data_IF_255345782783
#
_entry.id   IF_255345782783
#
_cell.length_a   1.000
_cell.length_b   1.000
_cell.length_c   1.000
_cell.angle_alpha   90.00
_cell.angle_beta   90.00
_cell.angle_gamma   90.00
#
_symmetry.space_group_name_H-M   'P 1'
#
loop_
_entity.id
_entity.type
_entity.pdbx_description
1 polymer ?
#
# COMPACT_ATOMS: atom_id res chain seq x y z
N UNK A 1 -19.23 21.79 -17.40
CA UNK A 1 -18.15 21.88 -17.87
C UNK A 1 -17.47 20.73 -16.98
N UNK A 2 -17.85 19.66 -17.89
CA UNK A 2 -16.94 18.42 -17.28
C UNK A 2 -15.23 18.07 -17.04
N UNK A 3 -15.13 17.89 -15.85
CA UNK A 3 -13.78 18.34 -15.77
C UNK A 3 -13.08 17.09 -16.95
N UNK A 4 -12.18 17.81 -17.64
CA UNK A 4 -11.64 16.78 -18.42
C UNK A 4 -10.11 16.51 -17.83
N UNK A 5 -10.14 15.38 -17.48
CA UNK A 5 -9.24 14.21 -16.99
C UNK A 5 -8.32 14.79 -15.83
N UNK A 6 -6.95 14.26 -15.80
CA UNK A 6 -5.61 14.88 -15.25
C UNK A 6 -5.35 16.48 -15.68
N UNK A 7 -5.12 17.13 -15.40
CA UNK A 7 -5.07 18.42 -15.60
C UNK A 7 -5.07 19.21 -16.93
N UNK A 8 -6.44 18.52 -17.64
CA UNK A 8 -6.75 18.81 -19.30
C UNK A 8 -6.04 17.75 -19.92
N UNK A 9 -5.43 16.74 -19.68
CA UNK A 9 -5.31 15.59 -20.55
C UNK A 9 -6.40 14.36 -20.31
N UNK A 10 -6.48 13.21 -20.59
CA UNK A 10 -7.61 12.53 -20.48
C UNK A 10 -7.11 11.60 -19.05
N UNK A 11 -6.02 11.42 -18.61
CA UNK A 11 -5.42 10.72 -17.48
C UNK A 11 -3.69 11.08 -17.28
N UNK A 12 -3.60 10.68 -16.04
CA UNK A 12 -2.14 11.09 -15.75
C UNK A 12 -0.91 10.35 -16.45
N UNK A 13 -0.87 9.46 -17.01
CA UNK A 13 0.11 8.90 -17.74
C UNK A 13 0.38 9.54 -19.04
N UNK A 14 -0.58 10.05 -19.91
CA UNK A 14 -1.16 11.20 -20.73
C UNK A 14 -0.14 12.00 -20.49
N UNK A 15 -0.84 12.38 -19.37
CA UNK A 15 -0.08 14.24 -18.89
C UNK A 15 1.58 13.57 -18.67
N UNK A 16 1.90 12.79 -18.09
CA UNK A 16 3.43 12.33 -17.89
C UNK A 16 3.96 11.98 -19.65
N UNK A 17 3.45 11.52 -20.01
CA UNK A 17 4.69 11.42 -21.40
C UNK A 17 4.55 12.70 -22.11
N UNK A 18 3.53 13.98 -22.32
CA UNK A 18 3.30 14.65 -22.71
C UNK A 18 4.21 15.97 -22.03
N UNK A 19 4.62 15.48 -20.97
CA UNK A 19 5.69 16.44 -19.96
C UNK A 19 7.16 15.54 -19.73
N UNK A 20 7.67 14.55 -20.48
CA UNK A 20 8.94 13.82 -20.32
C UNK A 20 10.28 14.43 -20.28
N UNK A 21 10.71 15.69 -20.64
CA UNK A 21 11.87 16.66 -21.07
C UNK A 21 12.02 16.92 -19.35
N UNK A 22 10.37 17.12 -18.82
CA UNK A 22 10.55 17.79 -17.35
C UNK A 22 10.74 16.41 -15.99
N UNK A 23 10.24 15.37 -16.84
CA UNK A 23 10.33 14.25 -15.50
C UNK A 23 11.34 12.96 -16.12
N UNK A 24 12.05 13.12 -17.04
CA UNK A 24 12.88 12.00 -17.49
C UNK A 24 13.89 11.83 -16.07
N UNK A 25 14.36 10.55 -16.09
CA UNK A 25 15.39 10.02 -14.81
C UNK A 25 14.95 10.60 -13.45
N UNK A 26 13.87 11.01 -13.21
CA UNK A 26 13.58 11.29 -11.76
C UNK A 26 13.67 10.39 -11.05
N UNK A 27 14.20 9.81 -9.92
CA UNK A 27 13.37 8.97 -9.18
C UNK A 27 11.97 8.96 -8.56
N UNK A 28 11.46 8.44 -8.49
CA UNK A 28 10.15 8.09 -7.65
C UNK A 28 9.84 9.75 -6.57
N UNK A 29 10.97 9.84 -5.94
CA UNK A 29 10.89 10.87 -4.36
C UNK A 29 11.08 12.45 -5.57
N UNK A 30 12.26 12.09 -6.33
CA UNK A 30 12.26 13.24 -7.19
C UNK A 30 10.69 14.19 -7.81
N UNK A 31 10.23 12.96 -8.48
CA UNK A 31 8.97 13.16 -9.06
C UNK A 31 7.69 13.42 -7.75
N UNK A 32 8.23 12.46 -6.49
CA UNK A 32 6.99 13.22 -5.70
C UNK A 32 7.23 14.78 -5.10
N UNK A 33 8.74 15.19 -5.00
CA UNK A 33 9.05 16.45 -4.61
C UNK A 33 8.53 17.08 -5.25
N UNK A 34 9.02 17.64 -6.78
CA UNK A 34 8.66 17.74 -7.89
C UNK A 34 7.31 18.40 -8.63
N UNK A 35 6.71 17.04 -8.36
CA UNK A 35 5.22 17.10 -8.52
C UNK A 35 4.38 16.04 -7.71
N UNK A 36 4.17 16.42 -6.73
CA UNK A 36 3.40 15.27 -5.46
C UNK A 36 2.09 14.45 -6.23
N UNK A 37 1.31 15.62 -6.84
CA UNK A 37 -0.65 15.54 -7.67
C UNK A 37 -0.08 14.33 -8.47
N UNK A 38 0.86 14.63 -9.29
CA UNK A 38 1.03 13.64 -10.28
C UNK A 38 2.03 12.03 -10.13
N UNK A 39 2.91 12.59 -8.68
CA UNK A 39 2.93 11.59 -8.15
C UNK A 39 2.00 10.16 -7.69
N UNK A 40 1.35 10.91 -6.56
CA UNK A 40 -0.20 10.00 -5.89
C UNK A 40 -0.77 9.47 -7.11
N UNK A 41 -1.02 10.25 -8.38
CA UNK A 41 -2.17 9.87 -8.82
C UNK A 41 -1.56 8.45 -10.23
N UNK A 42 -0.72 8.68 -10.56
CA UNK A 42 0.38 7.61 -11.12
C UNK A 42 0.43 6.74 -10.52
N UNK A 43 0.59 6.61 -9.17
CA UNK A 43 0.88 5.65 -7.76
C UNK A 43 -0.44 4.78 -7.70
N UNK A 44 -2.11 5.69 -7.83
CA UNK A 44 -3.21 4.78 -7.08
C UNK A 44 -3.54 3.96 -7.91
N UNK A 45 -3.13 4.37 -9.61
CA UNK A 45 -3.04 3.58 -10.71
C UNK A 45 -2.04 2.44 -10.73
N UNK A 46 -1.04 2.01 -10.11
CA UNK A 46 -0.34 1.30 -10.43
C UNK A 46 0.69 1.62 -11.77
N UNK A 47 1.11 2.52 -11.89
CA UNK A 47 1.65 3.09 -13.02
C UNK A 47 3.33 3.48 -12.42
N UNK A 48 3.44 3.68 -11.93
CA UNK A 48 4.97 3.67 -10.94
C UNK A 48 5.61 2.75 -10.96
N UNK A 49 5.35 1.24 -10.52
CA UNK A 49 6.06 0.45 -11.20
C UNK A 49 6.70 -0.23 -12.46
N UNK A 50 5.79 0.74 -13.43
CA UNK A 50 6.20 0.17 -14.58
C UNK A 50 6.96 1.47 -15.41
N UNK A 51 6.79 2.50 -15.39
CA UNK A 51 7.60 3.75 -15.58
C UNK A 51 8.47 4.38 -14.89
N UNK A 52 8.66 4.14 -13.55
CA UNK A 52 9.79 4.50 -13.22
C UNK A 52 10.24 3.46 -11.93
N UNK A 53 10.98 2.42 -12.28
CA UNK A 53 10.97 1.11 -11.44
C UNK A 53 12.23 1.30 -10.19
N UNK A 54 11.22 1.00 -9.13
CA UNK A 54 12.08 1.23 -7.75
C UNK A 54 13.46 0.65 -7.76
N UNK A 55 14.44 0.79 -7.85
CA UNK A 55 15.70 0.21 -7.89
C UNK A 55 15.56 -1.10 -7.21
N UNK A 56 15.75 -0.08 -5.90
CA UNK A 56 15.32 -1.38 -4.27
C UNK A 56 14.77 -1.94 -4.26
N UNK A 57 13.39 -2.23 -4.61
CA UNK A 57 12.59 -3.24 -4.74
C UNK A 57 12.53 -3.95 -6.22
N UNK A 58 13.03 -3.94 -7.64
CA UNK A 58 13.60 -4.55 -8.08
C UNK A 58 14.13 -6.25 -8.02
N UNK A 59 13.67 -7.15 -7.43
CA UNK A 59 14.41 -8.70 -7.19
C UNK A 59 14.28 -9.05 -8.62
N UNK A 60 15.01 -10.06 -9.20
CA UNK A 60 15.14 -11.02 -10.17
C UNK A 60 14.34 -11.95 -9.64
N UNK A 61 13.61 -12.75 -10.46
CA UNK A 61 13.01 -14.10 -10.76
C UNK A 61 14.08 -15.10 -9.65
N UNK A 62 15.38 -15.12 -9.47
CA UNK A 62 16.02 -16.38 -8.94
C UNK A 62 15.73 -15.21 -6.96
N UNK A 63 16.17 -14.11 -7.09
CA UNK A 63 15.96 -13.31 -5.56
C UNK A 63 14.67 -13.80 -5.17
N UNK A 64 13.71 -13.41 -6.28
CA UNK A 64 12.48 -13.84 -5.37
C UNK A 64 11.90 -14.92 -4.95
N UNK A 65 12.26 -16.35 -5.48
CA UNK A 65 12.31 -17.74 -5.29
C UNK A 65 13.12 -17.81 -3.98
N UNK A 66 14.40 -17.29 -3.97
CA UNK A 66 15.14 -17.27 -2.54
C UNK A 66 14.45 -16.44 -1.32
N UNK A 67 13.78 -15.14 -1.67
CA UNK A 67 13.07 -14.70 -0.53
C UNK A 67 11.94 -15.22 0.20
N UNK A 68 11.26 -15.58 -0.88
CA UNK A 68 10.15 -16.76 -0.38
C UNK A 68 10.09 -17.86 0.03
N UNK A 69 11.62 -18.35 0.03
CA UNK A 69 11.74 -20.04 0.64
C UNK A 69 12.49 -19.48 2.15
N UNK A 70 13.06 -18.50 2.35
CA UNK A 70 13.99 -17.78 3.33
C UNK A 70 12.53 -17.19 3.98
N UNK A 71 11.61 -16.39 3.86
CA UNK A 71 10.27 -16.04 4.12
C UNK A 71 9.53 -17.17 5.23
N UNK A 72 9.18 -18.05 4.20
CA UNK A 72 8.28 -19.28 4.59
C UNK A 72 9.06 -19.88 5.91
N UNK A 73 10.66 -19.71 6.33
CA UNK A 73 11.10 -20.59 7.45
C UNK A 73 10.94 -19.60 8.56
N UNK A 74 11.06 -18.29 8.53
CA UNK A 74 11.65 -17.07 9.70
C UNK A 74 9.40 -16.66 9.95
N UNK A 75 8.74 -16.39 8.55
CA UNK A 75 7.80 -16.21 8.28
C UNK A 75 8.02 -14.46 9.34
N UNK A 76 9.15 -14.13 9.52
CA UNK A 76 9.36 -12.85 9.22
C UNK A 76 9.96 -11.96 8.52
N UNK A 77 9.57 -10.84 7.73
CA UNK A 77 9.77 -9.60 6.56
C UNK A 77 11.25 -9.48 7.61
N UNK A 78 11.41 -8.98 8.79
CA UNK A 78 13.04 -8.09 9.48
C UNK A 78 13.98 -9.53 9.16
N UNK A 79 13.81 -10.46 9.77
CA UNK A 79 14.25 -11.49 10.09
C UNK A 79 15.37 -11.85 8.28
N UNK A 80 14.18 -11.97 7.17
CA UNK A 80 14.52 -12.29 6.16
C UNK A 80 15.25 -11.58 5.34
N UNK A 81 14.73 -9.93 5.76
CA UNK A 81 15.49 -8.94 4.86
C UNK A 81 17.08 -8.50 5.41
N UNK A 82 17.26 -9.22 6.96
CA UNK A 82 18.70 -9.43 7.32
C UNK A 82 19.68 -10.44 7.08
N UNK A 83 18.95 -11.88 6.69
CA UNK A 83 19.38 -12.90 5.89
C UNK A 83 20.12 -12.99 4.68
N UNK A 84 19.23 -11.91 3.77
CA UNK A 84 19.34 -11.62 2.26
C UNK A 84 20.16 -10.27 2.05
N UNK A 85 20.44 -9.40 3.21
CA UNK A 85 20.93 -7.96 2.85
C UNK A 85 19.85 -7.32 1.57
N UNK A 86 18.95 -7.74 1.65
CA UNK A 86 17.63 -6.62 1.04
C UNK A 86 17.31 -5.98 1.87
N UNK A 87 16.12 -4.45 1.24
CA UNK A 87 15.30 -3.72 1.72
C UNK A 87 14.15 -4.58 1.99
N UNK A 88 13.35 -4.74 3.37
CA UNK A 88 12.37 -5.14 3.99
C UNK A 88 10.96 -5.02 2.99
N UNK A 89 10.88 -3.61 2.46
CA UNK A 89 9.66 -3.23 1.64
C UNK A 89 10.28 -4.35 0.27
N UNK A 90 11.61 -4.16 -0.47
CA UNK A 90 11.53 -5.48 -1.63
C UNK A 90 10.77 -7.09 -1.30
N UNK A 91 10.99 -7.51 0.35
CA UNK A 91 10.75 -8.73 0.73
C UNK A 91 8.88 -8.78 0.98
N UNK A 92 8.71 -7.65 0.87
CA UNK A 92 7.26 -7.64 1.49
C UNK A 92 6.38 -7.23 0.04
N UNK A 93 7.19 -7.21 -0.89
CA UNK A 93 6.48 -6.38 -2.50
C UNK A 93 6.94 -8.08 -2.97
N UNK A 94 7.59 -8.86 -2.74
CA UNK A 94 7.98 -10.14 -3.39
C UNK A 94 6.84 -11.12 -2.89
N UNK A 95 6.92 -11.25 -1.38
CA UNK A 95 5.59 -11.99 -0.91
C UNK A 95 4.53 -11.69 -0.83
N UNK A 96 4.22 -10.23 -1.02
CA UNK A 96 2.81 -9.86 -1.62
C UNK A 96 2.41 -10.77 -3.05
N UNK A 97 3.26 -10.71 -3.88
CA UNK A 97 3.05 -11.03 -5.47
C UNK A 97 2.81 -12.33 -5.54
N UNK A 98 3.25 -13.31 -4.37
CA UNK A 98 3.42 -14.63 -4.31
C UNK A 98 2.30 -14.96 -3.66
N UNK A 99 1.54 -14.36 -3.34
CA UNK A 99 0.31 -14.22 -1.76
C UNK A 99 0.90 -14.70 -0.82
N UNK A 100 1.81 -14.64 -0.43
CA UNK A 100 2.66 -15.56 1.06
C UNK A 100 2.12 -14.50 2.36
N UNK A 101 2.55 -13.45 1.84
CA UNK A 101 1.72 -12.00 2.99
C UNK A 101 0.62 -11.99 3.05
N UNK A 102 -0.17 -12.89 4.13
CA UNK A 102 -1.90 -12.49 3.87
C UNK A 102 -1.53 -10.66 4.09
N UNK A 103 -2.32 -9.84 3.79
CA UNK A 103 -2.69 -8.83 3.98
C UNK A 103 -2.81 -8.71 5.55
N UNK A 104 -2.05 -7.45 6.15
CA UNK A 104 -2.49 -7.22 7.67
C UNK A 104 -3.64 -7.63 7.56
N UNK A 105 -4.38 -7.98 9.22
CA UNK A 105 -5.51 -7.67 9.17
C UNK A 105 -6.39 -6.50 9.41
N UNK A 106 -5.47 -5.33 9.52
CA UNK A 106 -5.48 -4.23 9.38
C UNK A 106 -5.86 -3.48 8.02
N UNK A 107 -4.90 -4.32 6.72
CA UNK A 107 -5.16 -3.58 6.03
C UNK A 107 -6.73 -4.56 4.46
N UNK A 108 -7.67 -5.22 5.72
CA UNK A 108 -8.96 -5.27 5.36
C UNK A 108 -9.14 -4.06 4.82
N UNK A 109 -9.79 -4.04 3.58
CA UNK A 109 -10.91 -2.70 3.17
C UNK A 109 -11.68 -2.13 3.91
N UNK A 110 -12.41 -2.87 4.61
CA UNK A 110 -13.38 -2.28 4.73
C UNK A 110 -13.40 -2.34 7.00
N UNK A 111 -13.44 -1.67 7.70
CA UNK A 111 -13.08 -1.37 8.78
C UNK A 111 -14.03 -2.54 9.85
N UNK A 112 -15.08 -2.54 9.19
CA UNK A 112 -16.22 -3.57 9.36
C UNK A 112 -16.58 -4.77 9.56
N UNK A 113 -15.61 -5.44 8.53
CA UNK A 113 -15.24 -6.67 8.19
C UNK A 113 -14.01 -6.94 9.22
N UNK A 114 -12.98 -6.29 9.47
CA UNK A 114 -11.60 -6.68 10.21
C UNK A 114 -12.66 -6.65 11.94
N UNK A 115 -13.35 -5.69 12.26
CA UNK A 115 -14.63 -5.62 13.33
C UNK A 115 -15.25 -6.96 13.67
N UNK A 116 -16.03 -7.42 12.53
CA UNK A 116 -16.42 -9.00 12.96
C UNK A 116 -15.66 -9.90 12.85
N UNK A 117 -14.60 -10.27 11.99
CA UNK A 117 -13.68 -11.12 12.53
C UNK A 117 -12.99 -11.50 13.66
N UNK A 118 -12.88 -10.01 14.20
CA UNK A 118 -12.23 -10.29 15.64
C UNK A 118 -13.13 -9.86 16.91
N UNK A 119 -14.68 -10.29 16.26
CA UNK A 119 -15.58 -9.70 17.57
C UNK A 119 -15.65 -10.38 19.01
N UNK A 120 -15.27 -11.40 18.98
CA UNK A 120 -14.72 -12.33 20.32
C UNK A 120 -13.08 -11.30 21.22
N UNK A 121 -12.81 -9.82 20.38
CA UNK A 121 -11.65 -9.30 21.05
C UNK A 121 -12.61 -7.93 21.66
N UNK A 122 -13.27 -7.43 21.13
CA UNK A 122 -14.39 -5.99 20.55
C UNK A 122 -16.06 -6.29 21.17
N UNK A 123 -16.27 -7.56 21.07
CA UNK A 123 -17.27 -7.49 22.06
C UNK A 123 -17.68 -6.78 23.14
N UNK A 124 -18.71 -5.93 23.56
CA UNK A 124 -19.05 -5.02 24.62
C UNK A 124 -17.97 -3.76 24.97
N UNK A 125 -17.10 -3.71 24.44
CA UNK A 125 -16.32 -2.55 24.49
C UNK A 125 -17.42 -1.45 23.98
N UNK A 126 -17.28 -0.30 24.24
CA UNK A 126 -17.99 0.99 24.32
C UNK A 126 -16.78 1.61 23.14
N UNK A 127 -17.64 2.84 22.36
CA UNK A 127 -16.60 3.42 21.75
C UNK A 127 -15.26 4.02 21.86
N UNK A 128 -15.53 4.50 23.39
CA UNK A 128 -13.94 5.10 24.29
C UNK A 128 -12.78 4.31 24.52
N UNK A 129 -13.38 2.87 24.36
CA UNK A 129 -12.98 1.96 25.17
C UNK A 129 -12.24 1.25 23.73
N UNK A 130 -13.27 0.96 22.77
CA UNK A 130 -12.18 0.60 21.45
C UNK A 130 -11.68 1.42 20.66
N UNK A 131 -11.50 2.83 20.95
CA UNK A 131 -10.63 4.10 20.86
C UNK A 131 -9.42 4.15 21.24
N UNK A 132 -9.25 3.79 22.71
CA UNK A 132 -8.07 3.07 23.26
C UNK A 132 -7.54 1.75 23.25
N UNK A 133 -8.13 0.67 22.79
CA UNK A 133 -7.90 -0.31 22.66
C UNK A 133 -7.49 -0.93 21.45
N UNK A 134 -8.39 -0.56 20.26
CA UNK A 134 -7.88 -0.11 18.98
C UNK A 134 -8.17 1.62 18.12
N UNK A 135 -7.59 2.51 18.22
CA UNK A 135 -7.30 4.17 17.73
C UNK A 135 -7.82 4.03 16.15
N UNK A 136 -6.72 2.83 15.25
CA UNK A 136 -6.94 2.93 13.91
C UNK A 136 -8.76 2.41 13.45
N UNK A 137 -9.61 1.45 14.57
CA UNK A 137 -10.73 0.74 14.15
C UNK A 137 -11.50 1.95 14.07
N UNK A 138 -11.53 2.64 15.33
CA UNK A 138 -12.23 3.86 15.29
C UNK A 138 -12.27 5.23 14.58
N UNK A 139 -10.78 5.31 13.92
CA UNK A 139 -10.76 6.27 13.12
C UNK A 139 -11.35 5.41 11.84
N UNK A 140 -11.27 4.28 11.15
CA UNK A 140 -12.17 3.95 10.41
C UNK A 140 -13.48 4.05 10.26
N UNK A 141 -14.21 3.63 11.65
CA UNK A 141 -15.39 4.31 11.31
C UNK A 141 -15.72 5.66 11.09
N UNK A 142 -15.09 6.18 11.70
CA UNK A 142 -14.99 7.50 11.57
C UNK A 142 -15.12 8.17 10.11
N UNK A 143 -14.41 7.59 9.40
CA UNK A 143 -13.79 7.91 7.81
C UNK A 143 -14.76 7.66 7.11
N UNK A 144 -15.49 6.10 7.39
CA UNK A 144 -16.75 5.63 6.50
C UNK A 144 -17.58 5.36 7.65
N UNK A 145 -18.59 6.47 7.73
CA UNK A 145 -20.25 6.28 8.17
C UNK A 145 -20.60 4.73 7.92
N UNK A 146 -20.13 3.48 7.81
CA UNK A 146 -21.28 2.90 7.78
C UNK A 146 -22.22 2.79 9.57
N UNK A 147 -23.49 2.75 8.79
CA UNK A 147 -24.51 2.98 9.68
C UNK A 147 -24.01 1.65 10.92
N UNK A 148 -23.70 2.14 11.99
CA UNK A 148 -23.94 1.14 12.98
C UNK A 148 -25.10 1.72 14.08
N UNK A 149 -26.15 1.33 13.32
CA UNK A 149 -27.19 1.51 14.10
C UNK A 149 -27.10 0.44 14.58
N UNK A 150 -26.84 0.77 15.80
CA UNK A 150 -27.59 -0.20 17.14
C UNK A 150 -27.44 0.78 18.66
N UNK A 151 -28.56 1.01 18.89
CA UNK A 151 -29.35 1.15 20.13
C UNK A 151 -28.59 2.61 20.61
#
# INVERSE_FOLDING_TARGET
MGKIGFRGYKDPLEYYKANLDKYKGLSRWELSKKDSYLHRSLLKKRLLDKLIPCVRTNLSKKEIKRAVKVYRSCKNVLETSRRLKRCPEAIRKCCNKKGIITKNKRDLKDPLEYYKANLDKYKGLSRGELSKKDSYLCQGFWRKPHTLVCG
#
